data_IF_444762898233
#
_entry.id   IF_444762898233
#
_cell.length_a   1.000
_cell.length_b   1.000
_cell.length_c   1.000
_cell.angle_alpha   90.00
_cell.angle_beta   90.00
_cell.angle_gamma   90.00
#
_symmetry.space_group_name_H-M   'P 1'
#
loop_
_entity.id
_entity.type
_entity.pdbx_description
1 polymer ?
#
# COMPACT_ATOMS: atom_id res chain seq x y z
N UNK A 1 -4.90 -5.43 8.48
CA UNK A 1 -4.79 -6.30 9.99
C UNK A 1 -3.33 -5.33 10.18
N UNK A 2 -3.07 -4.25 11.47
CA UNK A 2 -2.02 -3.56 12.17
C UNK A 2 -1.58 -3.74 13.16
N UNK A 3 -0.94 -2.99 14.00
CA UNK A 3 -0.25 -2.81 14.87
C UNK A 3 0.39 -1.10 14.50
N UNK A 4 0.60 -0.59 16.30
CA UNK A 4 0.88 0.56 16.39
C UNK A 4 2.08 1.00 16.29
N UNK A 5 3.17 0.26 15.44
CA UNK A 5 4.33 0.36 15.01
C UNK A 5 4.20 0.22 13.51
N UNK A 6 3.47 -0.07 12.40
CA UNK A 6 2.93 0.03 11.18
C UNK A 6 1.89 1.08 10.85
N UNK A 7 1.55 2.12 11.98
CA UNK A 7 0.44 3.10 11.58
C UNK A 7 0.59 3.67 10.68
N UNK A 8 1.68 4.12 10.53
CA UNK A 8 2.48 5.35 9.28
C UNK A 8 1.97 4.46 7.89
N UNK A 9 2.30 3.08 8.11
CA UNK A 9 2.18 2.79 6.70
C UNK A 9 0.96 2.63 6.13
N UNK A 10 -0.29 2.36 7.76
CA UNK A 10 -1.58 1.94 7.30
C UNK A 10 -2.65 3.08 6.95
N UNK A 11 -2.05 4.17 7.47
CA UNK A 11 -2.38 5.63 7.43
C UNK A 11 -1.94 5.94 5.57
N UNK A 12 -0.46 5.44 4.75
CA UNK A 12 -0.78 5.93 3.71
C UNK A 12 -1.20 5.24 2.62
N UNK A 13 -1.66 4.10 3.06
CA UNK A 13 -2.47 2.64 2.83
C UNK A 13 -3.89 3.88 2.55
N UNK A 14 -4.48 3.87 3.46
CA UNK A 14 -5.97 4.46 4.11
C UNK A 14 -6.07 5.98 2.96
N UNK A 15 -4.86 7.05 2.95
CA UNK A 15 -4.91 7.98 2.18
C UNK A 15 -4.92 7.74 0.28
N UNK A 16 -4.11 6.45 0.35
CA UNK A 16 -4.34 5.80 -1.36
C UNK A 16 -5.38 5.37 -1.17
N UNK A 17 -6.32 5.11 -0.59
CA UNK A 17 -7.60 4.58 -0.92
C UNK A 17 -8.73 5.41 -0.96
N UNK A 18 -8.61 6.20 -0.29
CA UNK A 18 -9.77 7.67 -0.18
C UNK A 18 -9.19 8.87 -1.23
N UNK A 19 -8.50 8.97 -1.84
CA UNK A 19 -7.61 9.87 -3.17
C UNK A 19 -8.58 8.92 -4.47
N UNK A 20 -8.24 7.70 -4.50
CA UNK A 20 -9.68 7.04 -5.55
C UNK A 20 -10.69 6.51 -5.22
N UNK A 21 -11.00 6.10 -4.09
CA UNK A 21 -12.27 6.13 -3.72
C UNK A 21 -13.14 6.49 -2.78
N UNK A 22 -14.46 6.79 -2.93
CA UNK A 22 -15.33 7.29 -1.78
C UNK A 22 -16.81 6.49 -1.44
N UNK A 23 -17.37 6.68 -0.69
CA UNK A 23 -18.36 5.32 0.12
C UNK A 23 -17.22 4.57 0.29
N UNK A 24 -16.42 4.82 1.19
CA UNK A 24 -15.81 3.18 1.74
C UNK A 24 -15.89 3.27 3.45
N UNK A 25 -16.07 2.03 3.75
CA UNK A 25 -16.03 1.46 5.35
C UNK A 25 -14.61 0.94 5.06
N UNK A 26 -13.45 1.38 6.18
CA UNK A 26 -12.68 0.56 6.41
C UNK A 26 -12.35 -0.14 7.73
N UNK A 27 -11.87 -1.12 7.70
CA UNK A 27 -11.80 -1.84 9.13
C UNK A 27 -10.53 -1.94 9.64
N UNK A 28 -10.27 -1.25 10.46
CA UNK A 28 -9.02 -1.95 11.08
C UNK A 28 -8.63 -2.65 12.24
N UNK A 29 -8.32 -3.87 11.66
CA UNK A 29 -8.49 -5.06 12.51
C UNK A 29 -6.78 -4.60 14.00
N UNK A 30 -6.52 -4.77 14.72
CA UNK A 30 -5.64 -3.88 15.15
C UNK A 30 -5.77 -4.28 17.11
N UNK A 31 -4.52 -4.07 18.01
CA UNK A 31 -5.12 -4.63 19.34
C UNK A 31 -4.14 -3.39 20.52
N UNK A 32 -3.65 -2.54 19.23
CA UNK A 32 -2.97 -1.39 20.01
C UNK A 32 -2.93 -0.21 19.90
N UNK A 33 -3.89 0.36 18.95
CA UNK A 33 -4.32 1.49 18.49
C UNK A 33 -5.03 2.55 18.92
N UNK A 34 -4.45 3.57 19.87
CA UNK A 34 -4.97 3.99 20.22
C UNK A 34 -6.71 4.73 19.56
N UNK A 35 -7.65 4.96 20.29
CA UNK A 35 -9.17 5.25 20.10
C UNK A 35 -8.89 6.59 19.71
N UNK A 36 -8.42 7.39 20.18
CA UNK A 36 -8.48 9.08 19.39
C UNK A 36 -8.18 9.22 18.16
N UNK A 37 -7.02 8.16 18.06
CA UNK A 37 -6.40 8.41 16.28
C UNK A 37 -7.86 7.87 15.05
N UNK A 38 -8.51 7.18 15.79
CA UNK A 38 -9.72 6.64 14.90
C UNK A 38 -10.96 8.04 15.31
N UNK A 39 -10.50 8.58 15.88
CA UNK A 39 -11.68 9.69 16.59
C UNK A 39 -11.61 11.04 15.48
N UNK A 40 -10.14 11.17 15.32
CA UNK A 40 -9.33 12.47 14.95
C UNK A 40 -9.58 12.50 13.35
N UNK A 41 -9.31 10.80 13.05
CA UNK A 41 -9.32 10.77 11.44
C UNK A 41 -10.96 10.75 11.10
N UNK A 42 -11.35 9.96 11.89
CA UNK A 42 -13.01 9.98 11.27
C UNK A 42 -14.11 11.56 11.28
N UNK A 43 -13.16 12.25 12.48
CA UNK A 43 -13.69 13.66 12.20
C UNK A 43 -13.22 14.30 10.76
N UNK A 44 -12.20 13.85 9.86
CA UNK A 44 -11.20 14.50 8.82
C UNK A 44 -12.82 13.87 8.06
N UNK A 45 -12.20 12.74 8.00
CA UNK A 45 -13.89 12.05 6.95
C UNK A 45 -15.14 12.45 6.65
N UNK A 46 -15.32 12.63 7.44
CA UNK A 46 -17.45 13.08 7.37
C UNK A 46 -17.55 13.63 6.11
N UNK A 47 -16.54 14.37 5.28
CA UNK A 47 -17.21 15.28 3.93
C UNK A 47 -17.19 14.51 3.02
N UNK A 48 -16.48 12.77 3.48
CA UNK A 48 -16.11 12.67 2.07
C UNK A 48 -17.01 10.85 1.94
N UNK A 49 -18.20 10.81 3.16
CA UNK A 49 -19.14 10.05 3.17
C UNK A 49 -18.34 8.33 3.31
N UNK A 50 -17.14 8.45 4.42
CA UNK A 50 -16.29 7.37 4.64
C UNK A 50 -15.82 7.33 5.67
N UNK A 51 -15.55 5.77 6.58
CA UNK A 51 -15.30 5.94 7.97
C UNK A 51 -14.16 4.66 7.85
N UNK A 52 -13.37 5.01 9.06
CA UNK A 52 -12.39 4.36 9.79
C UNK A 52 -13.11 3.07 10.82
N UNK A 53 -13.13 2.12 11.07
CA UNK A 53 -13.40 1.56 12.11
C UNK A 53 -12.29 0.53 12.96
N UNK A 54 -12.44 1.31 13.88
CA UNK A 54 -11.62 -0.04 14.67
C UNK A 54 -11.89 -1.03 15.24
N UNK A 55 -11.38 -2.37 15.15
CA UNK A 55 -12.07 -3.78 15.02
C UNK A 55 -10.56 -3.81 16.31
N UNK A 56 -10.66 -4.42 17.59
CA UNK A 56 -10.02 -5.03 18.61
C UNK A 56 -9.69 -6.26 18.68
N UNK A 57 -8.85 -6.79 18.36
CA UNK A 57 -8.47 -8.25 17.81
C UNK A 57 -7.47 -8.91 19.15
N UNK A 58 -8.04 -9.86 19.82
CA UNK A 58 -7.27 -10.33 21.61
C UNK A 58 -6.03 -10.86 20.65
N UNK A 59 -4.24 -10.10 20.60
CA UNK A 59 -3.48 -11.01 20.25
C UNK A 59 -3.46 -12.00 20.77
N UNK A 60 -3.12 -12.77 22.00
CA UNK A 60 -3.21 -13.99 23.13
C UNK A 60 -3.81 -15.30 21.85
N UNK A 61 -4.93 -15.13 20.91
CA UNK A 61 -5.30 -15.89 19.74
C UNK A 61 -4.16 -15.85 19.28
N UNK A 62 -3.02 -15.34 18.77
CA UNK A 62 -2.41 -15.92 18.10
C UNK A 62 -0.21 -15.91 18.25
N UNK A 63 -0.25 -15.50 19.63
CA UNK A 63 0.96 -15.38 20.06
C UNK A 63 1.96 -16.72 19.73
N UNK A 64 1.37 -17.51 19.81
CA UNK A 64 1.92 -19.10 19.85
C UNK A 64 1.88 -19.34 18.73
N UNK A 65 1.20 -18.64 17.54
CA UNK A 65 1.65 -19.29 16.42
C UNK A 65 3.08 -18.58 15.67
N UNK A 66 3.78 -19.34 14.99
CA UNK A 66 4.98 -18.94 14.00
C UNK A 66 5.26 -17.77 13.48
N UNK A 67 5.92 -16.90 13.24
CA UNK A 67 5.76 -15.66 12.98
C UNK A 67 7.38 -15.44 12.06
N UNK A 68 8.14 -14.77 11.10
CA UNK A 68 8.88 -14.65 10.96
C UNK A 68 9.80 -12.96 11.25
N UNK A 69 10.83 -12.73 11.08
CA UNK A 69 11.31 -11.07 10.64
C UNK A 69 10.40 -10.19 10.56
N UNK A 70 9.77 -10.44 8.98
CA UNK A 70 9.04 -9.57 8.89
C UNK A 70 7.50 -9.61 8.55
N UNK A 71 7.35 -10.87 9.25
CA UNK A 71 5.80 -11.33 9.46
C UNK A 71 5.26 -11.40 10.69
N UNK A 72 4.85 -10.53 11.74
CA UNK A 72 4.31 -10.73 12.95
C UNK A 72 2.83 -11.31 12.99
N UNK A 73 2.31 -11.71 14.54
CA UNK A 73 0.97 -12.59 14.65
C UNK A 73 -0.20 -11.81 13.85
N UNK A 74 -0.34 -10.37 13.66
CA UNK A 74 -1.25 -9.47 12.92
C UNK A 74 -1.62 -10.24 12.32
N UNK A 75 -0.86 -10.35 11.00
CA UNK A 75 -1.11 -11.43 10.01
C UNK A 75 -2.14 -12.31 9.63
N UNK A 76 -2.29 -12.80 10.80
CA UNK A 76 -3.44 -13.72 11.32
C UNK A 76 -4.69 -13.02 11.09
N UNK A 77 -4.96 -12.26 11.58
CA UNK A 77 -6.13 -11.34 12.04
C UNK A 77 -6.71 -11.39 11.01
N UNK A 78 -6.64 -11.43 9.35
CA UNK A 78 -7.20 -11.46 8.36
C UNK A 78 -8.52 -13.00 8.17
N UNK A 79 -7.83 -13.80 9.07
CA UNK A 79 -8.47 -14.99 8.96
C UNK A 79 -10.30 -14.60 9.71
N UNK A 80 -10.35 -14.09 10.59
CA UNK A 80 -11.29 -13.08 11.86
C UNK A 80 -12.41 -12.18 10.79
N UNK A 81 -12.20 -11.65 9.75
CA UNK A 81 -12.79 -10.91 8.66
C UNK A 81 -14.28 -11.08 8.50
N UNK A 82 -14.35 -12.43 8.07
CA UNK A 82 -15.47 -12.61 7.96
C UNK A 82 -16.83 -13.06 9.16
N UNK A 83 -16.34 -13.04 10.54
CA UNK A 83 -16.88 -13.21 11.48
C UNK A 83 -16.72 -11.44 12.14
N UNK A 84 -16.22 -10.55 12.27
CA UNK A 84 -15.74 -9.65 12.76
C UNK A 84 -16.31 -8.53 11.36
N UNK A 85 -16.66 -8.70 10.41
CA UNK A 85 -17.54 -7.63 9.58
C UNK A 85 -18.92 -8.54 8.77
N UNK A 86 -19.85 -7.49 8.89
CA UNK A 86 -21.20 -7.73 8.97
C UNK A 86 -21.49 -8.09 7.61
N UNK A 87 -21.10 -7.35 5.95
CA UNK A 87 -21.01 -7.34 4.50
C UNK A 87 -20.26 -8.97 4.82
N UNK A 88 -21.51 -9.50 3.34
CA UNK A 88 -21.34 -10.27 2.49
C UNK A 88 -19.72 -10.46 2.00
N UNK A 89 -19.36 -9.71 1.64
CA UNK A 89 -17.81 -9.36 1.66
C UNK A 89 -17.10 -8.71 1.66
N UNK A 90 -15.68 -8.73 1.96
CA UNK A 90 -14.81 -8.08 2.22
C UNK A 90 -13.70 -8.14 1.49
N UNK A 91 -12.91 -6.63 1.06
CA UNK A 91 -11.67 -6.69 0.74
C UNK A 91 -10.70 -6.56 1.13
N UNK A 92 -9.73 -7.14 1.76
CA UNK A 92 -8.68 -6.89 2.87
C UNK A 92 -6.96 -6.64 1.76
N UNK A 93 -6.70 -5.93 2.16
CA UNK A 93 -5.73 -4.94 1.87
C UNK A 93 -4.48 -5.09 3.00
N UNK A 94 -2.98 -5.38 2.62
CA UNK A 94 -1.91 -5.16 3.62
C UNK A 94 -1.80 -3.84 3.58
N UNK A 95 -0.97 -3.62 4.81
CA UNK A 95 -0.82 -2.04 5.42
C UNK A 95 0.62 -1.32 4.65
N UNK A 96 1.18 -2.11 3.39
CA UNK A 96 2.80 -2.15 2.63
C UNK A 96 2.00 -1.90 1.33
N UNK A 97 0.70 -1.61 1.09
CA UNK A 97 0.39 -1.32 -0.15
C UNK A 97 -0.34 -0.01 -0.48
N UNK A 98 0.08 0.59 -1.86
CA UNK A 98 -0.80 1.97 -2.42
C UNK A 98 -1.92 1.16 -3.20
N UNK A 99 -3.14 1.88 -3.09
CA UNK A 99 -3.90 2.27 -4.29
C UNK A 99 -3.71 3.29 -5.11
N UNK A 100 -4.21 2.72 -5.99
CA UNK A 100 -3.74 4.11 -7.22
C UNK A 100 -4.94 4.23 -8.59
N UNK A 101 -5.93 3.21 -7.88
CA UNK A 101 -7.38 3.66 -8.56
C UNK A 101 -8.60 3.43 -8.25
N UNK A 102 -9.42 3.13 -8.88
CA UNK A 102 -11.23 2.76 -8.45
C UNK A 102 -10.67 1.14 -7.99
N UNK A 103 -11.27 1.00 -6.82
CA UNK A 103 -11.48 -0.30 -6.89
C UNK A 103 -12.99 -0.87 -7.10
N UNK A 104 -13.96 -0.35 -7.24
CA UNK A 104 -15.30 -0.60 -7.72
C UNK A 104 -15.41 -2.27 -8.32
N UNK A 105 -14.79 -2.15 -9.54
CA UNK A 105 -14.56 -3.31 -10.29
C UNK A 105 -14.36 -4.76 -9.42
N UNK A 106 -13.25 -4.42 -8.80
CA UNK A 106 -12.59 -5.68 -8.00
C UNK A 106 -13.72 -6.00 -7.28
N UNK A 107 -14.01 -5.12 -6.62
CA UNK A 107 -15.07 -5.62 -4.92
C UNK A 107 -16.46 -5.78 -5.38
N UNK A 108 -16.92 -5.44 -6.19
CA UNK A 108 -18.39 -5.92 -7.55
C UNK A 108 -17.99 -7.26 -8.38
N UNK A 109 -16.62 -7.37 -8.14
CA UNK A 109 -16.56 -9.04 -9.74
C UNK A 109 -17.75 -10.48 -8.92
N UNK A 110 -17.74 -11.06 -9.75
CA UNK A 110 -18.09 -11.93 -9.95
C UNK A 110 -17.16 -13.32 -9.17
N UNK A 111 -17.23 -13.93 -7.94
CA UNK A 111 -16.92 -14.79 -7.21
C UNK A 111 -16.59 -16.20 -8.30
N UNK A 112 -17.57 -16.04 -8.77
CA UNK A 112 -17.86 -17.58 -9.42
C UNK A 112 -17.85 -18.80 -8.42
N UNK A 113 -18.67 -18.25 -6.92
CA UNK A 113 -18.76 -19.16 -6.03
C UNK A 113 -17.63 -19.80 -5.76
N UNK A 114 -16.08 -18.62 -5.62
CA UNK A 114 -14.91 -19.18 -4.80
C UNK A 114 -15.25 -18.56 -3.52
N UNK A 115 -14.17 -19.10 -2.83
CA UNK A 115 -14.26 -17.90 -1.24
C UNK A 115 -13.68 -17.32 -1.14
N UNK A 116 -12.68 -17.07 -2.07
CA UNK A 116 -11.59 -15.86 -2.45
C UNK A 116 -10.96 -15.85 -3.61
N UNK A 117 -10.83 -14.42 -3.69
CA UNK A 117 -10.07 -14.26 -5.14
C UNK A 117 -8.81 -13.09 -4.97
N UNK A 118 -8.01 -13.29 -5.54
CA UNK A 118 -6.32 -12.93 -5.69
C UNK A 118 -5.96 -12.90 -6.47
N UNK A 119 -4.24 -12.04 -6.83
CA UNK A 119 -3.68 -12.56 -7.76
C UNK A 119 -2.77 -13.67 -7.36
N UNK A 120 -2.87 -14.58 -8.41
CA UNK A 120 -1.66 -15.82 -8.87
C UNK A 120 -0.37 -15.05 -8.34
N UNK A 121 0.63 -15.68 -7.39
CA UNK A 121 2.17 -15.76 -7.22
C UNK A 121 3.34 -16.71 -7.24
N UNK A 122 3.83 -16.31 -8.29
CA UNK A 122 5.11 -17.04 -8.19
C UNK A 122 6.10 -17.48 -7.18
N UNK A 123 5.55 -17.02 -6.30
CA UNK A 123 6.20 -16.93 -5.03
C UNK A 123 5.38 -17.93 -3.73
N UNK A 124 4.19 -18.63 -4.20
CA UNK A 124 3.56 -19.12 -3.19
C UNK A 124 4.28 -20.69 -3.40
N UNK A 125 5.66 -20.39 -2.53
CA UNK A 125 6.99 -22.03 -2.28
C UNK A 125 6.69 -23.04 -2.20
N UNK A 126 5.24 -23.11 -1.42
CA UNK A 126 5.23 -24.83 -0.16
C UNK A 126 5.23 -25.69 -1.10
N UNK A 127 3.99 -25.68 -2.32
CA UNK A 127 3.79 -26.64 -3.12
C UNK A 127 4.11 -26.25 -3.97
N UNK A 128 4.74 -27.47 -5.30
CA UNK A 128 5.07 -27.29 -6.35
C UNK A 128 3.47 -26.66 -7.78
N UNK A 129 2.64 -26.59 -6.68
CA UNK A 129 1.19 -26.26 -7.39
C UNK A 129 1.04 -24.28 -7.09
N UNK A 130 0.48 -24.16 -8.44
CA UNK A 130 0.09 -22.62 -8.59
C UNK A 130 -0.66 -21.84 -7.21
N UNK A 131 -0.06 -20.83 -6.97
CA UNK A 131 -1.05 -20.15 -5.53
C UNK A 131 -1.02 -19.13 -5.39
N UNK A 132 -1.25 -17.90 -4.59
CA UNK A 132 -1.53 -16.50 -4.31
C UNK A 132 -1.03 -15.74 -3.53
N UNK A 133 -0.69 -14.48 -4.16
CA UNK A 133 -0.06 -13.87 -2.84
C UNK A 133 -1.68 -13.18 -2.01
N UNK A 134 -1.00 -13.38 -0.42
CA UNK A 134 -2.05 -13.06 0.68
C UNK A 134 -2.26 -11.86 0.98
N UNK A 135 -1.49 -10.57 0.37
CA UNK A 135 -1.65 -9.47 0.19
C UNK A 135 -2.88 -8.38 -0.02
N UNK A 136 -3.84 -9.11 -0.77
CA UNK A 136 -4.82 -8.53 -1.98
C UNK A 136 -5.52 -9.66 -1.85
N UNK A 137 -6.98 -10.03 -0.66
CA UNK A 137 -7.84 -10.67 -1.07
C UNK A 137 -9.55 -9.88 -1.07
N UNK A 138 -10.42 -10.42 -2.00
CA UNK A 138 -11.35 -10.75 -2.17
C UNK A 138 -12.20 -11.86 -1.78
N UNK A 139 -12.80 -11.59 -0.46
CA UNK A 139 -13.34 -12.44 0.48
C UNK A 139 -14.89 -12.51 0.46
N UNK A 140 -15.22 -14.08 0.25
CA UNK A 140 -17.01 -14.13 0.43
C UNK A 140 -17.01 -14.39 1.51
N UNK A 141 -17.56 -13.06 2.71
CA UNK A 141 -17.65 -13.40 4.03
C UNK A 141 -18.88 -14.53 4.33
N UNK A 142 -19.87 -14.79 3.17
CA UNK A 142 -20.90 -15.42 3.97
C UNK A 142 -20.47 -17.17 3.50
N UNK A 143 -20.22 -17.29 2.25
CA UNK A 143 -19.10 -18.47 1.87
C UNK A 143 -18.42 -19.22 3.11
N UNK A 144 -17.64 -17.55 4.20
CA UNK A 144 -16.75 -18.33 4.73
C UNK A 144 -17.60 -18.75 6.06
N UNK A 145 -18.35 -17.83 6.55
CA UNK A 145 -19.17 -18.20 7.52
C UNK A 145 -19.93 -19.66 7.44
N UNK A 146 -20.72 -19.88 6.30
CA UNK A 146 -21.41 -21.48 6.41
C UNK A 146 -20.72 -22.33 5.97
N UNK A 147 -19.17 -22.30 5.60
CA UNK A 147 -18.14 -23.27 5.85
C UNK A 147 -17.15 -23.71 7.11
N UNK A 148 -17.79 -22.63 7.90
CA UNK A 148 -16.40 -22.82 8.98
C UNK A 148 -15.24 -22.38 8.93
N UNK A 149 -14.74 -21.87 7.81
CA UNK A 149 -13.69 -21.65 7.22
C UNK A 149 -12.73 -20.99 8.71
N UNK A 150 -12.99 -20.34 9.24
CA UNK A 150 -12.28 -19.99 10.29
C UNK A 150 -11.87 -20.81 10.92
N UNK A 151 -12.69 -21.62 11.79
CA UNK A 151 -12.41 -22.60 12.59
C UNK A 151 -11.23 -23.61 11.98
N UNK A 152 -11.32 -23.90 10.85
CA UNK A 152 -10.49 -25.17 9.87
C UNK A 152 -9.04 -24.40 9.93
N UNK A 153 -8.87 -23.35 9.46
CA UNK A 153 -7.58 -22.34 9.47
C UNK A 153 -7.30 -22.34 10.40
N UNK A 154 -7.16 -21.99 11.73
CA UNK A 154 -7.13 -21.69 12.84
C UNK A 154 -6.07 -23.32 13.41
N UNK A 155 -7.20 -24.66 12.84
CA UNK A 155 -6.52 -25.70 13.17
C UNK A 155 -5.79 -25.88 12.15
N UNK A 156 -6.02 -25.55 11.16
CA UNK A 156 -4.44 -26.05 9.95
C UNK A 156 -3.59 -25.28 10.49
N UNK A 157 -3.47 -23.99 10.69
CA UNK A 157 -2.41 -23.02 11.22
C UNK A 157 -1.57 -23.67 12.19
N UNK A 158 -2.27 -24.45 13.61
CA UNK A 158 -1.87 -25.53 14.35
C UNK A 158 -1.00 -26.48 13.89
N UNK A 159 -1.52 -27.16 13.28
CA UNK A 159 -0.58 -28.40 12.51
C UNK A 159 0.36 -28.08 11.63
N UNK A 160 0.13 -27.14 11.20
CA UNK A 160 0.92 -27.05 9.98
C UNK A 160 2.85 -25.59 10.38
N UNK A 161 2.16 -24.55 11.04
CA UNK A 161 2.55 -23.94 11.41
C UNK A 161 4.29 -23.64 11.35
N UNK A 162 4.74 -25.34 11.72
CA UNK A 162 6.03 -25.48 12.00
C UNK A 162 6.85 -25.48 10.60
N UNK A 163 5.98 -26.12 9.86
CA UNK A 163 6.41 -26.65 8.16
C UNK A 163 5.81 -25.62 7.18
N UNK A 164 6.03 -24.47 7.62
CA UNK A 164 5.45 -23.50 6.44
C UNK A 164 6.31 -22.32 6.54
N UNK A 165 6.76 -21.52 5.31
CA UNK A 165 7.78 -20.72 5.78
C UNK A 165 6.94 -19.11 5.57
N UNK A 166 5.77 -18.64 4.94
CA UNK A 166 5.21 -17.81 4.83
C UNK A 166 3.63 -17.69 5.73
N UNK A 167 4.26 -18.28 6.66
CA UNK A 167 2.91 -18.06 7.90
C UNK A 167 1.61 -18.14 7.56
N UNK A 168 0.63 -16.91 7.45
CA UNK A 168 -0.33 -17.14 7.03
C UNK A 168 -0.79 -17.58 5.58
N UNK A 169 -0.22 -17.03 4.76
CA UNK A 169 0.07 -17.19 3.12
C UNK A 169 0.16 -18.60 2.91
N UNK A 170 0.98 -19.27 3.50
CA UNK A 170 0.89 -20.45 2.93
C UNK A 170 0.31 -21.64 3.36
N UNK A 171 -0.60 -21.27 4.63
CA UNK A 171 -1.75 -21.78 5.32
C UNK A 171 -3.32 -21.37 4.54
N UNK A 172 -3.24 -20.02 3.81
CA UNK A 172 -4.71 -20.72 2.85
C UNK A 172 -4.27 -20.57 1.73
N UNK A 173 -2.91 -21.05 1.10
CA UNK A 173 -3.37 -21.31 -0.31
C UNK A 173 -3.06 -22.97 -0.05
N UNK A 174 -2.18 -23.55 1.31
CA UNK A 174 -3.01 -24.62 1.27
C UNK A 174 -4.24 -24.79 1.73
N UNK A 175 -4.67 -24.53 2.44
CA UNK A 175 -6.49 -25.03 2.46
C UNK A 175 -7.47 -24.21 1.48
N UNK A 176 -7.35 -23.49 0.14
CA UNK A 176 -7.81 -23.19 -0.70
C UNK A 176 -7.17 -23.23 -1.84
N UNK A 177 -6.35 -24.70 -2.07
CA UNK A 177 -5.48 -25.56 -2.58
C UNK A 177 -6.78 -25.29 -4.31
N UNK A 178 -6.59 -25.09 -5.42
CA UNK A 178 -7.66 -25.39 -6.42
C UNK A 178 -8.99 -24.33 -6.16
N UNK A 179 -9.15 -23.63 -5.20
CA UNK A 179 -10.83 -23.60 -4.58
C UNK A 179 -10.54 -21.72 -4.10
N UNK A 180 -9.91 -21.18 -5.00
CA UNK A 180 -9.91 -19.65 -5.66
C UNK A 180 -9.80 -18.82 -6.97
N UNK A 181 -10.62 -17.90 -7.02
CA UNK A 181 -10.59 -17.14 -8.10
C UNK A 181 -8.79 -16.07 -8.64
N UNK A 182 -8.88 -16.51 -9.34
CA UNK A 182 -7.31 -15.59 -9.96
C UNK A 182 -8.28 -13.99 -10.64
N UNK A 183 -7.38 -13.14 -9.86
CA UNK A 183 -7.61 -11.45 -10.39
C UNK A 183 -6.46 -11.28 -11.46
N UNK A 184 -6.89 -10.01 -11.81
CA UNK A 184 -5.42 -9.15 -12.92
C UNK A 184 -4.35 -9.14 -11.69
N UNK A 185 -3.26 -9.25 -12.15
CA UNK A 185 -1.96 -9.03 -11.93
C UNK A 185 -1.70 -7.33 -11.04
N UNK A 186 -2.91 -6.74 -11.91
CA UNK A 186 -2.68 -5.05 -11.48
C UNK A 186 -3.37 -4.69 -10.14
N UNK A 187 -4.36 -5.67 -9.63
CA UNK A 187 -4.16 -5.44 -8.30
C UNK A 187 -4.15 -6.31 -7.44
N UNK A 188 -2.48 -6.34 -7.38
CA UNK A 188 -1.79 -6.78 -6.73
C UNK A 188 -0.34 -7.41 -7.26
N UNK A 189 0.02 -6.16 -7.50
CA UNK A 189 1.30 -5.96 -8.69
C UNK A 189 2.62 -5.80 -7.33
N UNK A 190 3.17 -7.10 -7.43
CA UNK A 190 4.42 -6.71 -6.09
C UNK A 190 5.66 -6.49 -6.89
N UNK A 191 5.99 -5.38 -6.05
CA UNK A 191 7.35 -4.68 -6.20
C UNK A 191 8.39 -5.15 -4.33
N UNK A 192 9.52 -5.03 -4.74
CA UNK A 192 10.36 -5.37 -3.91
C UNK A 192 10.76 -6.73 -4.14
N UNK A 193 10.23 -7.56 -4.87
CA UNK A 193 10.74 -8.72 -5.20
C UNK A 193 11.56 -8.43 -6.90
N UNK A 194 12.00 -7.18 -7.11
CA UNK A 194 11.87 -7.45 -8.73
C UNK A 194 13.34 -7.82 -9.14
N UNK A 195 14.33 -7.80 -7.99
CA UNK A 195 15.62 -8.74 -8.24
C UNK A 195 15.49 -9.55 -8.24
N UNK A 196 14.51 -10.50 -8.59
CA UNK A 196 14.49 -12.33 -8.72
C UNK A 196 13.67 -12.14 -10.47
N UNK A 197 13.19 -11.15 -10.71
CA UNK A 197 12.59 -11.28 -12.07
C UNK A 197 13.92 -10.48 -13.07
N UNK A 198 14.21 -11.03 -13.99
CA UNK A 198 15.33 -10.64 -15.03
C UNK A 198 14.18 -10.49 -16.19
N UNK A 199 14.42 -9.29 -16.49
CA UNK A 199 13.88 -8.85 -17.78
C UNK A 199 12.35 -8.42 -18.45
N UNK A 200 11.60 -8.59 -18.94
CA UNK A 200 10.66 -7.82 -19.80
C UNK A 200 9.55 -7.58 -19.06
N UNK A 201 9.42 -7.75 -17.82
CA UNK A 201 8.52 -7.32 -16.49
C UNK A 201 8.48 -5.47 -16.23
N UNK A 202 9.90 -5.27 -16.25
CA UNK A 202 10.22 -4.14 -16.13
C UNK A 202 9.59 -3.40 -16.61
N UNK A 203 8.99 -3.17 -18.45
CA UNK A 203 8.63 -2.42 -19.35
C UNK A 203 7.45 -2.01 -19.12
N UNK A 204 6.93 -3.04 -18.59
CA UNK A 204 5.22 -2.50 -18.24
C UNK A 204 4.99 -1.61 -17.59
N UNK A 205 5.86 -0.79 -16.43
CA UNK A 205 5.10 -0.20 -15.54
C UNK A 205 5.60 1.42 -16.19
N UNK A 206 6.14 1.45 -16.98
CA UNK A 206 6.49 2.99 -17.69
C UNK A 206 4.95 3.13 -18.82
N UNK A 207 4.27 2.73 -18.80
CA UNK A 207 2.61 3.19 -19.51
C UNK A 207 1.76 3.18 -18.33
N UNK A 208 1.54 2.91 -17.01
CA UNK A 208 0.34 3.15 -17.13
C UNK A 208 1.14 2.62 -15.25
N UNK A 209 0.26 2.53 -14.42
CA UNK A 209 0.29 2.27 -12.81
C UNK A 209 -0.65 0.96 -12.28
N UNK A 210 0.14 0.54 -12.14
CA UNK A 210 -1.41 -0.90 -11.55
C UNK A 210 -2.19 -0.20 -10.85
N UNK A 211 -3.60 -1.22 -10.04
CA UNK A 211 -4.42 -0.56 -9.39
C UNK A 211 -3.88 -0.61 -8.02
N UNK A 212 -3.67 -1.49 -7.82
CA UNK A 212 -2.38 -1.93 -6.28
C UNK A 212 -1.14 -2.12 -6.45
N UNK A 213 -0.32 -1.29 -5.82
CA UNK A 213 0.79 -1.54 -6.13
C UNK A 213 1.29 -2.09 -4.54
N UNK A 214 2.23 -3.36 -4.71
CA UNK A 214 2.33 -3.82 -3.01
C UNK A 214 3.66 -4.19 -3.21
N UNK A 215 4.56 -3.62 -1.56
CA UNK A 215 5.97 -3.14 -1.46
C UNK A 215 6.06 -4.38 -0.42
N UNK A 216 5.87 -6.21 -1.43
CA UNK A 216 6.27 -7.23 -0.75
C UNK A 216 7.51 -7.12 -0.33
N UNK A 217 8.45 -8.08 0.44
CA UNK A 217 9.71 -8.88 1.03
C UNK A 217 10.40 -7.23 2.00
N UNK A 218 11.55 -7.25 1.78
CA UNK A 218 12.34 -6.60 2.95
C UNK A 218 12.54 -4.88 2.38
N UNK A 219 12.37 -5.00 1.16
CA UNK A 219 12.94 -3.74 0.49
C UNK A 219 11.57 -2.58 0.80
N UNK A 220 11.44 -2.30 1.94
CA UNK A 220 10.00 -1.52 2.27
C UNK A 220 10.92 0.11 1.54
N UNK A 221 9.39 0.62 0.75
CA UNK A 221 9.50 2.39 0.26
C UNK A 221 10.60 3.27 1.55
N UNK A 222 9.81 3.11 2.51
CA UNK A 222 10.38 3.51 3.74
C UNK A 222 11.51 3.79 4.39
N UNK A 223 12.68 2.95 4.11
CA UNK A 223 13.71 2.20 4.15
C UNK A 223 14.57 3.06 4.00
N UNK A 224 15.83 3.60 4.63
CA UNK A 224 17.14 4.70 4.12
C UNK A 224 17.50 4.65 3.25
N UNK A 225 17.64 2.84 2.89
CA UNK A 225 18.12 2.49 1.77
C UNK A 225 18.00 1.50 0.51
N UNK A 226 16.59 1.92 0.60
CA UNK A 226 15.71 1.38 0.01
C UNK A 226 15.91 1.51 -1.63
N UNK A 227 15.97 0.97 -2.64
CA UNK A 227 16.28 1.20 -4.07
C UNK A 227 14.68 0.76 -5.03
N UNK A 228 13.56 0.59 -4.06
CA UNK A 228 12.78 0.12 -4.75
C UNK A 228 11.91 0.51 -5.76
N UNK A 229 11.37 -0.06 -6.79
CA UNK A 229 10.60 0.77 -7.70
C UNK A 229 9.35 1.67 -6.68
N UNK A 230 8.90 2.62 -7.67
CA UNK A 230 7.79 3.60 -6.88
C UNK A 230 8.09 4.13 -5.79
N UNK A 231 9.00 3.86 -5.01
CA UNK A 231 9.67 4.36 -3.80
C UNK A 231 8.66 5.89 -3.40
N UNK A 232 9.53 6.72 -4.43
CA UNK A 232 8.38 7.98 -4.75
C UNK A 232 6.89 8.20 -4.61
N UNK A 233 6.28 7.26 -5.32
CA UNK A 233 4.78 7.27 -4.56
C UNK A 233 4.70 7.15 -3.69
N UNK A 234 5.26 6.22 -2.61
CA UNK A 234 4.80 5.89 -1.05
C UNK A 234 5.15 7.11 -0.59
N UNK A 235 5.89 7.76 -0.56
CA UNK A 235 6.59 9.11 0.22
C UNK A 235 5.49 10.12 -0.59
N UNK A 236 5.07 10.30 -1.63
CA UNK A 236 3.81 11.09 -2.27
C UNK A 236 2.53 11.05 -1.39
N UNK A 237 2.32 9.84 -1.05
CA UNK A 237 0.40 9.93 -0.79
C UNK A 237 1.10 9.69 0.66
N UNK A 238 2.01 9.07 1.32
CA UNK A 238 2.45 9.61 2.78
C UNK A 238 2.35 10.81 3.28
N UNK A 239 2.94 11.87 2.48
CA UNK A 239 3.36 13.19 3.00
C UNK A 239 2.11 13.88 2.53
N UNK A 240 1.05 13.39 1.62
CA UNK A 240 -0.23 14.50 1.41
C UNK A 240 -1.19 14.51 2.70
N UNK A 241 -1.60 15.97 2.40
CA UNK A 241 -2.25 16.61 4.16
C UNK A 241 -3.99 15.44 3.81
N UNK A 242 -4.23 16.11 4.80
CA UNK A 242 -5.38 15.23 4.79
C UNK A 242 -6.32 16.15 4.11
N UNK A 243 -6.29 17.38 4.12
CA UNK A 243 -6.99 18.18 3.11
C UNK A 243 -6.66 17.93 1.93
N UNK A 244 -5.73 17.51 1.28
CA UNK A 244 -5.56 17.07 -0.15
C UNK A 244 -5.96 15.78 -0.42
N UNK A 245 -6.22 15.14 0.90
CA UNK A 245 -6.79 13.53 0.36
C UNK A 245 -8.08 13.35 0.47
N UNK A 246 -9.42 14.85 1.09
CA UNK A 246 -10.54 14.85 0.90
C UNK A 246 -10.98 16.04 0.01
N UNK A 247 -10.31 16.51 -0.68
CA UNK A 247 -10.23 16.91 -2.14
C UNK A 247 -10.68 16.26 -2.97
N UNK A 248 -11.90 15.76 -3.59
CA UNK A 248 -12.24 14.85 -4.40
C UNK A 248 -11.52 15.13 -5.96
N UNK A 249 -10.57 14.82 -6.05
CA UNK A 249 -9.50 15.28 -7.34
C UNK A 249 -10.50 14.05 -8.28
N UNK A 250 -11.26 14.54 -8.88
CA UNK A 250 -11.29 13.59 -10.17
C UNK A 250 -10.62 12.83 -11.04
N UNK A 251 -9.15 13.47 -10.80
CA UNK A 251 -7.86 13.60 -11.84
C UNK A 251 -6.69 13.49 -11.32
N UNK A 252 -6.87 12.71 -9.99
CA UNK A 252 -5.15 12.48 -9.52
C UNK A 252 -4.71 11.48 -10.44
N UNK A 253 -5.52 11.39 -11.55
CA UNK A 253 -4.37 10.87 -12.34
C UNK A 253 -2.93 11.61 -11.71
N UNK A 254 -2.25 10.30 -11.61
CA UNK A 254 -0.86 10.68 -11.79
C UNK A 254 -0.82 10.95 -13.15
N UNK A 255 -0.87 12.93 -13.52
CA UNK A 255 -0.39 12.75 -14.80
C UNK A 255 1.30 12.50 -14.60
N UNK A 256 1.65 11.71 -14.62
CA UNK A 256 3.33 12.65 -15.57
C UNK A 256 2.12 13.62 -15.88
N UNK A 257 2.29 14.54 -15.26
CA UNK A 257 2.25 16.18 -15.82
C UNK A 257 3.40 15.73 -16.92
N UNK A 258 2.47 15.98 -18.07
CA UNK A 258 3.80 16.26 -19.37
C UNK A 258 3.69 17.59 -19.22
N UNK A 259 4.96 17.75 -17.73
CA UNK A 259 5.89 18.65 -18.06
C UNK A 259 6.30 18.38 -19.73
N UNK A 260 5.99 19.13 -20.08
CA UNK A 260 7.24 18.69 -21.53
C UNK A 260 8.46 19.15 -20.97
N UNK A 261 8.85 18.33 -20.97
CA UNK A 261 9.89 17.95 -20.11
C UNK A 261 10.93 18.91 -19.93
N UNK A 262 10.74 19.51 -19.25
CA UNK A 262 11.74 20.40 -18.49
C UNK A 262 12.62 19.45 -17.79
N UNK A 263 13.76 18.83 -17.88
CA UNK A 263 14.53 18.16 -16.90
C UNK A 263 14.80 19.06 -15.39
N UNK A 264 14.42 18.56 -14.19
CA UNK A 264 14.69 18.89 -13.06
C UNK A 264 15.89 19.03 -12.58
N UNK A 265 16.15 20.07 -11.56
CA UNK A 265 17.46 19.83 -10.51
C UNK A 265 16.90 20.01 -9.02
N UNK A 266 17.32 19.20 -8.66
CA UNK A 266 16.68 19.58 -6.97
C UNK A 266 18.29 19.97 -6.13
N UNK A 267 18.71 21.36 -6.40
CA UNK A 267 19.26 21.83 -5.83
C UNK A 267 19.05 21.72 -4.38
N UNK A 268 19.94 21.06 -2.70
CA UNK A 268 19.93 21.66 -1.50
C UNK A 268 21.45 22.27 -1.22
N UNK A 269 21.27 23.55 -0.72
CA UNK A 269 22.22 23.98 -0.50
C UNK A 269 22.51 24.25 0.64
N UNK A 270 23.84 24.18 1.62
CA UNK A 270 23.83 24.27 2.71
C UNK A 270 24.92 25.40 3.17
N UNK A 271 25.29 26.20 2.08
CA UNK A 271 26.09 27.88 2.05
C UNK A 271 26.50 28.26 0.83
N UNK A 272 26.36 29.54 0.64
CA UNK A 272 27.32 29.71 0.41
C UNK A 272 28.21 30.55 -1.29
N UNK A 273 27.69 29.65 -2.14
CA UNK A 273 27.99 29.39 -3.58
C UNK A 273 26.72 29.84 -4.81
N UNK A 274 26.05 30.52 -4.09
CA UNK A 274 25.03 31.20 -5.17
C UNK A 274 25.28 31.28 -6.48
N UNK A 275 26.49 32.12 -6.40
CA UNK A 275 27.20 32.55 -7.47
C UNK A 275 27.30 31.25 -8.51
N UNK A 276 27.83 30.39 -8.56
CA UNK A 276 27.43 28.78 -9.08
C UNK A 276 26.30 28.23 -9.43
N UNK A 277 25.10 28.48 -8.74
CA UNK A 277 23.77 27.92 -8.55
C UNK A 277 23.24 28.64 -9.71
N UNK A 278 23.43 30.19 -9.76
CA UNK A 278 23.31 31.27 -10.44
C UNK A 278 23.65 31.25 -12.02
N UNK A 279 24.27 30.54 -12.14
CA UNK A 279 25.24 30.42 -13.94
C UNK A 279 24.81 29.40 -14.37
N UNK A 280 24.52 27.91 -13.49
CA UNK A 280 23.94 26.91 -13.85
C UNK A 280 22.43 26.74 -14.36
N UNK A 281 21.33 28.18 -13.72
CA UNK A 281 19.99 28.88 -13.62
C UNK A 281 20.00 29.03 -14.85
N UNK A 282 21.02 30.14 -15.43
CA UNK A 282 20.83 30.85 -16.96
C UNK A 282 21.41 29.90 -17.83
N UNK A 283 22.53 28.71 -17.73
CA UNK A 283 22.80 27.88 -18.55
C UNK A 283 22.05 26.87 -19.49
N UNK A 284 21.41 26.22 -18.43
CA UNK A 284 19.88 25.18 -18.34
C UNK A 284 18.64 25.71 -17.99
N UNK A 285 18.55 26.87 -18.95
CA UNK A 285 17.09 27.23 -18.98
C UNK A 285 15.92 26.57 -19.70
N UNK A 286 16.08 25.21 -20.12
CA UNK A 286 15.49 23.96 -20.85
C UNK A 286 15.15 23.32 -19.15
N UNK A 287 15.81 23.64 -18.07
CA UNK A 287 15.79 22.57 -17.08
C UNK A 287 15.05 23.69 -16.11
N UNK A 288 14.06 22.80 -14.88
CA UNK A 288 13.70 23.47 -13.54
C UNK A 288 14.65 23.36 -12.59
N UNK A 289 14.89 24.37 -11.49
CA UNK A 289 15.60 24.33 -10.53
C UNK A 289 14.66 24.37 -9.58
N UNK A 290 14.76 23.53 -8.41
CA UNK A 290 13.83 23.42 -6.86
C UNK A 290 15.17 23.69 -5.93
N UNK A 291 14.63 24.68 -5.34
CA UNK A 291 16.30 25.56 -4.20
C UNK A 291 15.56 25.55 -2.75
N UNK A 292 16.17 24.30 -1.93
CA UNK A 292 16.07 24.84 -0.82
C UNK A 292 17.42 25.13 0.04
N UNK A 293 17.42 26.15 0.95
CA UNK A 293 18.61 26.65 2.06
C UNK A 293 17.87 26.64 3.19
N UNK A 294 18.68 26.57 4.71
CA UNK A 294 18.58 27.40 5.73
C UNK A 294 18.10 28.54 5.53
N UNK A 295 17.50 28.89 6.65
CA UNK A 295 16.51 30.37 6.98
C UNK A 295 17.80 31.31 6.55
N UNK A 296 18.46 31.44 6.80
CA UNK A 296 19.74 32.62 7.23
C UNK A 296 20.03 32.79 5.45
N UNK A 297 19.73 32.15 4.69
CA UNK A 297 19.93 32.61 3.17
C UNK A 297 18.76 32.58 2.45
N UNK A 298 17.68 33.49 3.17
CA UNK A 298 16.62 33.62 2.33
C UNK A 298 16.64 34.76 1.59
N UNK A 299 17.68 35.99 1.68
CA UNK A 299 17.74 36.91 0.98
C UNK A 299 18.44 37.00 -0.13
N UNK A 300 19.40 35.59 -0.46
CA UNK A 300 19.83 35.37 -1.62
C UNK A 300 19.09 34.72 -2.46
N UNK A 301 18.21 33.84 -2.04
CA UNK A 301 17.07 32.78 -2.56
C UNK A 301 16.53 33.60 -3.30
N UNK A 302 16.17 34.44 -2.53
CA UNK A 302 15.29 35.20 -3.18
C UNK A 302 15.43 36.03 -4.69
N UNK A 303 16.52 36.16 -4.22
CA UNK A 303 17.46 36.71 -5.79
C UNK A 303 17.33 36.05 -6.84
N UNK A 304 17.12 34.22 -6.60
CA UNK A 304 17.32 33.84 -7.63
C UNK A 304 15.76 33.49 -8.29
N UNK A 305 14.69 33.86 -7.28
CA UNK A 305 12.91 33.80 -7.73
C UNK A 305 12.89 34.86 -9.24
N UNK A 306 13.92 35.43 -9.63
CA UNK A 306 13.41 36.22 -10.73
C UNK A 306 13.51 35.60 -11.70
N UNK A 307 13.95 34.28 -12.09
CA UNK A 307 14.12 33.65 -12.96
C UNK A 307 13.16 32.50 -13.17
N UNK A 308 12.40 32.27 -14.49
CA UNK A 308 11.08 31.90 -14.57
C UNK A 308 11.33 29.96 -14.65
N UNK A 309 12.53 29.61 -14.45
CA UNK A 309 12.49 28.04 -14.25
C UNK A 309 13.13 27.60 -12.41
N UNK A 310 13.07 28.46 -11.98
CA UNK A 310 13.07 28.99 -10.35
C UNK A 310 11.86 28.32 -9.56
N UNK A 311 11.90 27.37 -8.39
CA UNK A 311 11.19 27.25 -7.40
C UNK A 311 11.79 27.08 -6.16
#
# INVERSE_FOLDING_TARGET
>A
ATDNSYLVQAETTIKSILVHNTDVCIYVLNNDIAPEWFKLLNAKLRNVNSEVISIHVDKNMFTSYKTGDLINYTTFFRYLIPDLVTSDRSLYLDCDLLVTGDLSELFHMDMEGKPVAAVASPYAWESSTYGFNAGVLLIDNELWRENDYISKLLQLTEEKQAEVAMADQSILNIFFQNNWKEIDSTYNYLVGLDYNYRGNELSRLETSLPKITHFAGTHKPWLTYSSTRLRELWWTYRDLDWSEVLVVFPNLCYNQRSHQSKKQIFILTVVAEIKHIRYLIQSLSDWHFHLAAPCDCSEELTSLSQYTNVT
#
